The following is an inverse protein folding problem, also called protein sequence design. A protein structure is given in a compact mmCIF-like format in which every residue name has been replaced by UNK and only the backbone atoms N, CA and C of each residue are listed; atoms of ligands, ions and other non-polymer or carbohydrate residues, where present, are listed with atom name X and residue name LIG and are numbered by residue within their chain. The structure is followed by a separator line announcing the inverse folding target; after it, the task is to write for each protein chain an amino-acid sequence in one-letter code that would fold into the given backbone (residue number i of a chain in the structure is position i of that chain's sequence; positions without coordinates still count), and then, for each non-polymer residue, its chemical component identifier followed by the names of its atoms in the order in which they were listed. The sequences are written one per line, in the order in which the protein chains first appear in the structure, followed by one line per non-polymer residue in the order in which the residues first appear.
data_IF_342078032687
#
_entry.id   IF_342078032687
#
_cell.length_a   1.000
_cell.length_b   1.000
_cell.length_c   1.000
_cell.angle_alpha   90.00
_cell.angle_beta   90.00
_cell.angle_gamma   90.00
#
_symmetry.space_group_name_H-M   'P 1'
#
loop_
_entity.id
_entity.type
_entity.pdbx_description
1 polymer ?
#
# COMPACT_ATOMS: atom_id res chain seq x y z
N UNK A 1 -13.56 13.36 -23.37
CA UNK A 1 -12.78 12.07 -22.01
C UNK A 1 -11.55 13.10 -21.36
N UNK A 2 -11.28 13.19 -20.10
CA UNK A 2 -10.18 13.85 -19.67
C UNK A 2 -9.52 12.81 -19.34
N UNK A 3 -8.55 12.90 -19.10
CA UNK A 3 -6.97 12.09 -19.52
C UNK A 3 -6.80 11.91 -17.98
N UNK A 4 -6.26 10.87 -17.57
CA UNK A 4 -6.42 10.16 -16.37
C UNK A 4 -5.19 11.37 -15.86
N UNK A 5 -4.73 11.90 -14.25
CA UNK A 5 -4.29 12.64 -14.17
C UNK A 5 -3.00 12.36 -13.96
N UNK A 6 -1.80 12.79 -14.34
CA UNK A 6 -0.29 12.71 -14.28
C UNK A 6 -0.14 12.87 -12.78
N UNK A 7 1.13 11.85 -12.55
CA UNK A 7 1.40 12.24 -10.99
C UNK A 7 1.81 13.39 -10.45
N UNK A 8 2.03 14.49 -11.13
CA UNK A 8 2.25 15.68 -10.63
C UNK A 8 0.65 16.35 -10.31
N UNK A 9 0.02 15.62 -11.01
CA UNK A 9 -1.77 16.35 -10.66
C UNK A 9 -2.19 15.78 -9.20
N UNK A 10 -1.36 14.79 -8.57
CA UNK A 10 -2.05 14.34 -7.53
C UNK A 10 -1.49 15.23 -6.07
N UNK A 11 -0.03 16.12 -6.26
CA UNK A 11 0.14 16.73 -5.52
C UNK A 11 1.38 15.63 -4.11
N UNK A 12 1.50 16.40 -3.55
CA UNK A 12 1.92 15.60 -2.07
C UNK A 12 1.35 14.79 -0.97
N UNK A 13 0.43 15.15 -0.99
CA UNK A 13 -0.49 14.03 -0.31
C UNK A 13 -1.09 12.88 -0.83
N UNK A 14 -0.49 11.96 -1.21
CA UNK A 14 -0.90 10.92 -1.76
C UNK A 14 -1.76 9.72 -1.33
N UNK A 15 -3.23 9.41 -1.23
CA UNK A 15 -3.70 8.09 -0.54
C UNK A 15 -3.60 6.91 -1.31
N UNK A 16 -2.80 5.71 -1.47
CA UNK A 16 -3.19 4.78 -2.08
C UNK A 16 -3.87 3.58 -1.49
N UNK A 17 -4.84 3.33 -1.99
CA UNK A 17 -6.01 2.22 -1.55
C UNK A 17 -6.45 1.37 -2.33
N UNK A 18 -6.90 0.47 -2.58
CA UNK A 18 -6.72 -0.90 -3.18
C UNK A 18 -6.97 -2.44 -2.47
N UNK A 19 -6.91 -3.22 -3.06
CA UNK A 19 -7.34 -4.72 -1.90
C UNK A 19 -6.03 -5.16 -1.83
N UNK A 20 -6.46 -6.02 -0.49
CA UNK A 20 -4.87 -6.83 -0.57
C UNK A 20 -4.51 -7.87 -1.34
N UNK A 21 -2.92 -7.74 -1.68
CA UNK A 21 -2.41 -8.20 -2.24
C UNK A 21 -2.28 -7.21 -4.08
N UNK A 22 -2.82 -5.71 -4.05
CA UNK A 22 -3.09 -5.03 -5.39
C UNK A 22 -1.80 -4.72 -5.63
N UNK A 23 -0.88 -4.30 -5.17
CA UNK A 23 0.59 -3.81 -5.04
C UNK A 23 1.11 -2.80 -4.99
N UNK A 24 -0.44 -1.95 -3.79
CA UNK A 24 -0.21 -0.61 -2.99
C UNK A 24 0.52 -0.52 -2.35
N UNK A 25 1.83 -1.38 -1.32
CA UNK A 25 3.23 -0.97 -0.77
C UNK A 25 4.29 -0.36 -2.40
N UNK A 26 4.03 -1.53 -3.47
CA UNK A 26 4.97 -1.37 -3.47
C UNK A 26 4.92 -0.09 -5.23
N UNK A 27 3.72 0.20 -4.79
CA UNK A 27 3.13 1.88 -5.64
C UNK A 27 3.84 2.60 -5.16
N UNK A 28 3.54 2.97 -3.65
CA UNK A 28 3.71 3.68 -2.94
C UNK A 28 5.05 3.92 -2.46
N UNK A 29 5.93 3.13 -2.89
CA UNK A 29 7.56 3.50 -2.21
C UNK A 29 7.75 3.65 -3.55
N UNK A 30 7.73 3.23 -4.85
CA UNK A 30 8.04 3.83 -5.83
C UNK A 30 7.81 5.87 -6.00
N UNK A 31 6.81 5.78 -5.95
CA UNK A 31 6.38 7.39 -5.97
C UNK A 31 7.06 8.37 -4.96
N UNK A 32 7.30 7.49 -3.51
CA UNK A 32 7.83 8.03 -2.67
C UNK A 32 9.22 8.52 -2.90
N UNK A 33 9.79 7.82 -3.48
CA UNK A 33 11.16 7.34 -4.45
C UNK A 33 11.03 8.32 -5.33
N UNK A 34 10.72 8.38 -6.06
CA UNK A 34 10.24 9.68 -6.94
C UNK A 34 10.15 10.62 -6.96
N UNK A 35 9.74 11.01 -5.83
CA UNK A 35 9.01 11.94 -5.38
C UNK A 35 9.76 12.82 -4.12
N UNK A 36 10.47 12.13 -3.29
CA UNK A 36 11.03 12.26 -2.43
C UNK A 36 10.26 12.69 -1.16
N UNK A 37 8.73 11.87 -1.24
CA UNK A 37 7.67 11.95 -0.07
C UNK A 37 7.92 10.63 0.65
N UNK A 38 8.14 11.00 2.23
CA UNK A 38 7.84 9.86 2.98
C UNK A 38 6.77 8.86 3.00
N UNK A 39 6.83 7.55 3.15
CA UNK A 39 5.96 6.67 2.27
C UNK A 39 5.75 5.88 4.08
N UNK A 40 4.47 5.88 4.25
CA UNK A 40 3.43 5.12 4.99
C UNK A 40 2.62 3.94 5.11
N UNK A 41 3.49 2.59 5.32
CA UNK A 41 2.86 1.26 5.50
C UNK A 41 1.89 1.18 6.64
N UNK A 42 0.71 1.16 6.15
CA UNK A 42 -0.21 1.06 7.91
C UNK A 42 0.13 -0.51 8.36
N UNK A 43 -0.02 -1.01 7.01
CA UNK A 43 0.48 -2.85 7.96
C UNK A 43 1.59 -2.47 9.22
N UNK A 44 2.58 -2.07 8.77
CA UNK A 44 3.38 -1.69 9.96
C UNK A 44 3.21 -0.58 11.04
N UNK A 45 1.81 0.27 10.87
CA UNK A 45 1.55 1.10 12.01
C UNK A 45 0.84 0.04 12.94
N UNK A 46 -0.09 -1.23 12.46
CA UNK A 46 -1.24 -1.51 12.84
C UNK A 46 -0.49 -3.15 13.80
N UNK A 47 0.45 -3.63 13.18
CA UNK A 47 1.29 -4.61 13.64
C UNK A 47 2.29 -4.24 14.21
N UNK A 48 3.07 -5.31 15.61
CA UNK A 48 4.00 -5.46 16.18
C UNK A 48 5.10 -5.82 15.45
N UNK A 49 6.07 -4.99 15.45
CA UNK A 49 7.58 -6.06 14.34
C UNK A 49 7.91 -7.36 15.20
N UNK A 50 8.59 -7.82 14.31
CA UNK A 50 9.17 -9.14 14.75
C UNK A 50 7.84 -10.28 15.46
N UNK A 51 6.29 -9.80 15.26
CA UNK A 51 5.53 -10.76 15.33
C UNK A 51 4.90 -11.23 14.50
N UNK A 52 4.25 -12.75 14.54
CA UNK A 52 3.37 -13.26 13.82
C UNK A 52 2.29 -11.61 12.99
N UNK A 53 2.30 -11.00 12.87
CA UNK A 53 0.93 -9.78 12.61
C UNK A 53 0.25 -9.46 14.04
N UNK A 54 0.71 -9.45 15.46
CA UNK A 54 -0.20 -9.11 15.93
C UNK A 54 -0.49 -7.95 15.99
N UNK A 55 -1.88 -7.48 16.06
CA UNK A 55 -2.12 -6.09 15.92
C UNK A 55 -1.92 -5.30 17.33
N UNK A 56 -1.72 -4.16 17.38
CA UNK A 56 -1.69 -3.25 18.20
C UNK A 56 -3.10 -2.85 18.12
N UNK A 57 -3.31 -2.32 19.95
CA UNK A 57 -4.39 -1.39 20.05
C UNK A 57 -4.97 -0.20 19.33
N UNK A 58 -6.39 0.15 18.90
CA UNK A 58 -6.91 0.89 18.48
C UNK A 58 -6.45 2.39 18.39
N UNK A 59 -6.66 2.75 19.49
CA UNK A 59 -5.65 3.89 20.37
C UNK A 59 -4.33 4.23 19.93
N UNK A 60 -3.51 3.33 19.82
CA UNK A 60 -2.27 3.25 19.37
C UNK A 60 -2.07 3.51 17.98
N UNK A 61 -2.45 3.00 17.19
CA UNK A 61 -2.75 2.78 16.04
C UNK A 61 -3.13 4.24 15.40
N UNK A 62 -4.75 4.68 16.10
CA UNK A 62 -4.88 5.52 15.92
C UNK A 62 -4.11 6.99 16.01
N UNK A 63 -3.21 7.14 16.76
CA UNK A 63 -1.94 7.77 17.35
C UNK A 63 -0.79 8.50 16.16
N UNK A 64 -0.71 7.03 15.68
CA UNK A 64 0.24 6.93 15.21
C UNK A 64 -0.39 7.51 13.45
N UNK A 65 -1.52 7.02 13.03
CA UNK A 65 -2.61 6.73 12.09
C UNK A 65 -2.21 8.86 11.73
N UNK A 66 -2.47 9.50 12.84
CA UNK A 66 -3.49 10.86 12.85
C UNK A 66 -2.02 11.27 13.24
N UNK A 67 -0.56 11.55 13.43
CA UNK A 67 0.31 11.63 13.51
C UNK A 67 0.68 12.07 11.60
N UNK A 68 0.69 10.71 10.88
CA UNK A 68 1.35 10.59 9.61
C UNK A 68 0.22 11.52 8.66
N UNK A 69 -1.17 11.49 9.49
CA UNK A 69 -2.21 12.51 8.28
C UNK A 69 -1.52 13.59 8.60
N UNK A 70 -1.42 14.41 9.55
CA UNK A 70 -1.16 16.01 9.74
C UNK A 70 0.01 16.57 9.23
N UNK A 71 1.07 15.35 9.14
CA UNK A 71 1.87 16.27 8.16
C UNK A 71 1.82 16.39 6.41
N UNK A 72 2.21 17.72 5.95
CA UNK A 72 2.11 18.28 5.01
C UNK A 72 2.40 17.58 3.61
N UNK A 73 3.12 16.34 3.52
CA UNK A 73 4.03 15.56 2.44
C UNK A 73 3.91 14.21 3.10
N UNK A 74 2.99 13.03 2.54
CA UNK A 74 3.08 12.11 2.77
C UNK A 74 2.47 11.21 1.43
N UNK A 75 2.64 9.85 1.33
CA UNK A 75 2.08 8.85 0.58
C UNK A 75 1.62 7.54 1.67
N UNK A 76 0.53 7.86 1.51
CA UNK A 76 -0.03 6.69 3.02
C UNK A 76 -0.96 5.47 2.00
N UNK A 77 -0.25 4.86 2.53
CA UNK A 77 -0.87 3.16 1.63
C UNK A 77 -1.94 2.41 2.90
N UNK A 78 -2.64 1.32 2.62
CA UNK A 78 -3.56 0.58 3.44
C UNK A 78 -5.39 0.81 3.09
N UNK A 79 -5.46 -0.39 3.97
CA UNK A 79 -7.28 -0.27 3.76
C UNK A 79 -7.89 -0.35 5.20
N UNK A 80 -7.74 0.44 6.17
CA UNK A 80 -8.40 0.40 7.27
C UNK A 80 -9.44 1.29 6.57
N UNK A 81 -10.53 0.93 7.12
CA UNK A 81 -11.53 1.71 6.46
C UNK A 81 -11.95 2.64 7.60
N UNK A 82 -12.05 2.55 8.85
CA UNK A 82 -12.33 3.12 9.88
C UNK A 82 -11.83 4.33 10.30
N UNK A 83 -10.22 4.75 9.45
CA UNK A 83 -9.45 5.29 9.58
C UNK A 83 -9.10 6.11 8.13
N UNK A 84 -9.84 5.30 7.51
CA UNK A 84 -9.67 5.81 5.76
C UNK A 84 -10.13 7.18 5.47
N UNK A 85 -11.59 7.79 5.78
CA UNK A 85 -12.19 8.71 6.03
C UNK A 85 -11.20 10.17 6.23
N UNK A 86 -9.85 10.21 7.50
CA UNK A 86 -9.11 11.66 7.83
C UNK A 86 -8.20 11.65 6.90
N UNK A 87 -7.55 9.87 5.84
CA UNK A 87 -6.89 10.03 4.78
C UNK A 87 -7.44 10.98 3.80
N UNK A 88 -8.42 10.85 3.47
CA UNK A 88 -9.06 11.30 2.27
C UNK A 88 -9.87 12.85 2.35
N UNK A 89 -9.96 13.17 3.45
CA UNK A 89 -9.95 14.70 3.64
C UNK A 89 -8.90 15.52 3.47
N UNK A 90 -7.63 14.84 4.12
CA UNK A 90 -6.55 15.60 3.90
C UNK A 90 -5.68 15.49 2.24
N UNK A 91 -6.16 14.45 1.70
CA UNK A 91 -5.56 14.29 0.53
C UNK A 91 -5.53 15.20 -1.02
N UNK A 92 -4.45 15.39 -0.97
CA UNK A 92 -3.93 16.24 -2.43
C UNK A 92 -4.55 15.29 -3.84
N UNK A 93 -4.37 13.71 -3.64
CA UNK A 93 -4.38 13.07 -4.53
C UNK A 93 -5.09 11.71 -4.22
N UNK A 94 -5.48 10.59 -4.53
CA UNK A 94 -5.91 9.55 -4.59
C UNK A 94 -5.51 8.63 -5.83
N UNK A 95 -5.15 7.76 -5.24
CA UNK A 95 -4.69 6.56 -6.17
C UNK A 95 -5.55 5.17 -5.74
N UNK A 96 -6.01 4.37 -6.56
CA UNK A 96 -7.21 3.21 -6.67
C UNK A 96 -6.49 2.05 -7.14
N UNK A 97 -5.74 1.40 -6.90
CA UNK A 97 -5.06 0.03 -7.13
C UNK A 97 -7.04 -0.73 -7.48
N UNK A 98 -7.19 -1.46 -8.93
CA UNK A 98 -7.68 -2.78 -8.45
C UNK A 98 -7.39 -3.64 -9.07
N UNK A 99 -7.22 -4.74 -8.00
CA UNK A 99 -7.33 -6.41 -8.42
C UNK A 99 -8.25 -6.97 -8.20
N UNK A 100 -8.26 -7.95 -9.26
CA UNK A 100 -9.12 -8.86 -9.00
C UNK A 100 -8.82 -10.00 -7.96
N UNK A 101 -10.12 -10.54 -7.79
CA UNK A 101 -10.27 -11.66 -6.56
C UNK A 101 -9.20 -12.99 -7.37
N UNK A 102 -9.48 -13.41 -8.48
CA UNK A 102 -8.14 -14.37 -8.72
C UNK A 102 -6.65 -13.89 -8.66
N UNK A 103 -6.31 -12.64 -9.03
CA UNK A 103 -5.29 -11.93 -9.10
C UNK A 103 -4.54 -12.11 -7.82
N UNK A 104 -5.29 -11.39 -7.33
CA UNK A 104 -5.48 -11.19 -5.28
C UNK A 104 -4.62 -12.46 -4.84
N UNK A 105 -5.21 -13.77 -5.15
CA UNK A 105 -5.38 -14.97 -4.62
C UNK A 105 -3.80 -15.43 -5.17
N UNK A 106 -3.94 -15.49 -6.11
CA UNK A 106 -2.17 -15.78 -6.99
C UNK A 106 -1.36 -15.56 -5.83
N UNK A 107 -1.23 -14.34 -6.11
CA UNK A 107 -0.28 -13.41 -6.18
C UNK A 107 0.17 -13.73 -4.38
N UNK A 108 -1.07 -13.80 -4.10
CA UNK A 108 -0.91 -14.14 -2.14
C UNK A 108 -0.04 -15.29 -2.28
N UNK A 109 -0.18 -16.65 -2.61
CA UNK A 109 0.46 -17.96 -2.85
C UNK A 109 1.85 -17.52 -3.35
N UNK A 110 1.66 -17.06 -4.74
CA UNK A 110 3.41 -16.80 -4.66
C UNK A 110 3.90 -15.90 -3.71
N UNK A 111 3.40 -15.06 -3.50
CA UNK A 111 4.30 -14.14 -2.04
C UNK A 111 4.61 -15.03 -1.19
N UNK A 112 3.93 -15.73 -0.82
CA UNK A 112 4.26 -16.51 0.56
C UNK A 112 5.19 -17.46 0.09
N UNK A 113 5.21 -18.38 -0.91
CA UNK A 113 6.32 -19.06 -1.56
C UNK A 113 7.79 -18.61 -1.94
N UNK A 114 7.60 -17.21 -1.58
CA UNK A 114 8.82 -16.20 -1.92
C UNK A 114 9.53 -16.19 -0.69
N UNK A 115 10.93 -16.72 -0.62
CA UNK A 115 11.85 -16.28 0.24
C UNK A 115 12.51 -14.23 0.20
N UNK A 116 11.42 -13.94 -0.21
CA UNK A 116 11.90 -12.54 -0.09
C UNK A 116 11.70 -11.43 0.13
N UNK A 117 12.21 -10.82 1.38
CA UNK A 117 11.03 -9.30 2.52
C UNK A 117 9.98 -8.49 1.23
N UNK A 118 9.06 -8.78 2.11
CA UNK A 118 8.08 -7.49 1.21
C UNK A 118 8.06 -5.92 1.67
N UNK A 119 7.96 -5.06 0.75
CA UNK A 119 7.74 -3.78 1.05
C UNK A 119 6.48 -3.16 1.56
N UNK A 120 6.19 -3.03 2.61
CA UNK A 120 5.74 -2.58 3.64
C UNK A 120 5.12 -3.80 4.64
N UNK A 121 6.45 -4.96 4.40
CA UNK A 121 6.64 -5.84 5.58
C UNK A 121 6.95 -5.67 7.11
N UNK A 122 6.59 -6.33 7.95
CA UNK A 122 6.96 -6.71 9.29
C UNK A 122 8.37 -7.13 9.58
N UNK A 123 9.09 -6.49 9.73
CA UNK A 123 10.92 -7.18 10.06
C UNK A 123 10.70 -8.55 11.12
N UNK A 124 11.18 -8.94 10.77
CA UNK A 124 11.74 -10.91 11.01
C UNK A 124 10.32 -11.60 10.65
N UNK A 125 9.37 -11.25 10.26
CA UNK A 125 7.72 -12.20 10.03
C UNK A 125 7.97 -12.43 8.59
N UNK A 126 7.94 -14.44 8.66
CA UNK A 126 7.66 -15.08 6.90
C UNK A 126 6.27 -14.85 6.95
N UNK A 127 5.77 -14.46 6.09
CA UNK A 127 4.10 -14.68 5.63
C UNK A 127 4.01 -16.05 5.71
N UNK A 128 3.12 -16.61 6.23
CA UNK A 128 2.35 -17.97 6.38
C UNK A 128 1.10 -18.15 5.52
N UNK A 129 0.77 -19.25 4.93
CA UNK A 129 -0.59 -19.29 4.01
C UNK A 129 -1.32 -19.49 5.40
N UNK A 130 -2.36 -18.52 5.23
CA UNK A 130 -3.34 -18.61 6.34
C UNK A 130 -4.51 -18.82 5.67
N UNK A 131 -5.87 -20.00 6.14
CA UNK A 131 -6.88 -20.28 5.69
C UNK A 131 -7.34 -18.83 6.45
N UNK A 132 -7.47 -17.85 6.87
CA UNK A 132 -8.23 -16.82 7.60
C UNK A 132 -7.89 -15.85 6.36
N UNK A 133 -6.71 -15.57 5.69
CA UNK A 133 -6.25 -14.75 4.52
C UNK A 133 -7.13 -15.27 3.62
N UNK A 134 -7.17 -16.51 3.18
CA UNK A 134 -7.61 -17.19 1.99
C UNK A 134 -9.35 -17.16 1.97
N UNK A 135 -9.77 -16.64 2.85
CA UNK A 135 -11.41 -16.40 3.07
C UNK A 135 -11.76 -15.16 2.68
N UNK A 136 -10.80 -14.12 3.56
CA UNK A 136 -11.05 -12.68 3.46
C UNK A 136 -10.79 -12.60 2.20
N UNK A 137 -10.14 -12.99 1.53
CA UNK A 137 -9.66 -12.76 -0.16
C UNK A 137 -10.97 -13.34 -0.95
N UNK A 138 -11.60 -14.00 -0.52
CA UNK A 138 -12.52 -14.79 -1.13
C UNK A 138 -13.89 -14.61 -1.21
N UNK A 139 -14.30 -14.03 0.46
CA UNK A 139 -15.68 -13.28 0.86
C UNK A 139 -15.16 -11.81 0.87
N UNK A 140 -14.89 -11.41 1.93
CA UNK A 140 -14.78 -9.82 2.55
C UNK A 140 -13.84 -8.89 1.77
N UNK A 141 -13.50 -9.36 0.64
CA UNK A 141 -12.37 -8.42 0.09
C UNK A 141 -13.70 -8.07 -1.48
N UNK A 142 -14.51 -8.82 -1.78
CA UNK A 142 -15.54 -8.31 -2.83
C UNK A 142 -16.03 -7.13 -1.95
N UNK A 143 -17.21 -7.18 -1.01
CA UNK A 143 -17.60 -6.20 -0.23
C UNK A 143 -16.39 -4.92 -0.20
N UNK A 144 -15.19 -4.88 0.81
CA UNK A 144 -14.58 -4.41 0.88
C UNK A 144 -14.03 -3.35 -0.54
N UNK A 145 -14.08 -4.05 -1.90
CA UNK A 145 -13.36 -3.28 -3.11
C UNK A 145 -14.70 -2.73 -3.45
N UNK A 146 -15.88 -2.46 -3.25
CA UNK A 146 -17.19 -2.13 -3.51
C UNK A 146 -17.18 -0.50 -2.56
N UNK A 147 -16.55 -0.87 -0.82
CA UNK A 147 -16.25 0.12 -0.56
C UNK A 147 -15.24 0.96 -0.81
N UNK A 148 -14.07 0.39 -1.32
CA UNK A 148 -12.75 1.36 -1.48
C UNK A 148 -13.31 2.58 -2.64
N UNK A 149 -14.54 1.43 -3.72
CA UNK A 149 -14.67 2.39 -5.06
C UNK A 149 -15.48 3.65 -4.53
N UNK A 150 -16.45 3.44 -4.02
CA UNK A 150 -17.20 4.54 -3.18
C UNK A 150 -16.22 5.34 -3.03
N UNK A 151 -15.74 5.39 -1.23
CA UNK A 151 -14.84 6.36 -0.99
C UNK A 151 -13.93 6.91 -1.85
N UNK A 152 -13.24 6.46 -3.28
CA UNK A 152 -12.68 7.29 -4.30
C UNK A 152 -13.78 7.67 -5.36
N UNK A 153 -14.97 7.57 -5.36
CA UNK A 153 -15.84 8.13 -5.72
C UNK A 153 -16.15 9.23 -5.20
N UNK A 154 -16.42 9.37 -3.74
CA UNK A 154 -16.66 10.63 -3.33
C UNK A 154 -15.79 11.75 -3.13
N UNK A 155 -14.49 11.38 -3.69
CA UNK A 155 -13.64 12.38 -3.35
C UNK A 155 -13.53 13.00 -4.28
N UNK A 156 -13.42 14.36 -4.24
CA UNK A 156 -13.36 15.64 -5.32
C UNK A 156 -11.51 15.88 -5.83
N UNK A 157 -10.81 15.17 -4.88
CA UNK A 157 -9.54 15.53 -5.04
C UNK A 157 -9.38 14.61 -6.42
N UNK A 158 -7.75 15.74 -7.04
CA UNK A 158 -7.11 14.37 -7.99
C UNK A 158 -7.25 13.11 -8.03
N UNK A 159 -7.82 12.16 -9.03
CA UNK A 159 -7.88 10.70 -8.44
C UNK A 159 -7.62 9.91 -9.49
N UNK A 160 -7.19 8.63 -9.61
CA UNK A 160 -6.48 7.67 -10.61
C UNK A 160 -6.90 6.02 -10.30
N UNK A 161 -7.53 6.01 -11.17
CA UNK A 161 -7.98 4.49 -10.86
C UNK A 161 -7.28 3.82 -11.84
N UNK A 162 -6.35 2.84 -11.36
CA UNK A 162 -5.88 2.04 -12.00
C UNK A 162 -6.32 0.70 -12.02
N UNK A 163 -6.90 0.11 -13.04
CA UNK A 163 -8.16 -0.79 -12.91
C UNK A 163 -7.42 -2.50 -13.23
N UNK A 164 -6.23 -2.27 -13.60
CA UNK A 164 -5.37 -3.55 -13.61
C UNK A 164 -3.92 -3.51 -14.24
N UNK A 165 -3.24 -4.34 -14.13
CA UNK A 165 -1.50 -4.31 -13.85
C UNK A 165 -1.23 -3.93 -15.45
N UNK A 166 -1.90 -3.87 -16.75
CA UNK A 166 -1.23 -2.89 -17.73
C UNK A 166 -1.98 -1.42 -17.51
N UNK A 167 -2.65 -1.24 -17.00
CA UNK A 167 -2.60 0.02 -16.23
C UNK A 167 -1.65 0.54 -15.50
N UNK A 168 -1.78 0.25 -14.43
CA UNK A 168 -0.30 0.36 -13.36
C UNK A 168 1.24 0.19 -14.43
N UNK A 169 1.54 -0.74 -15.42
CA UNK A 169 2.33 -0.70 -15.62
C UNK A 169 2.76 0.33 -16.80
N UNK A 170 1.53 1.04 -17.52
CA UNK A 170 1.51 2.26 -17.95
C UNK A 170 1.90 3.46 -17.37
N UNK A 171 1.23 3.11 -16.27
CA UNK A 171 1.27 4.49 -15.22
C UNK A 171 3.09 4.72 -14.80
N UNK A 172 3.23 3.13 -14.24
CA UNK A 172 4.99 3.65 -13.96
C UNK A 172 5.83 4.41 -15.09
N UNK A 173 5.80 3.83 -16.01
CA UNK A 173 6.92 3.97 -17.47
C UNK A 173 6.40 5.43 -17.21
N UNK A 174 5.03 5.86 -17.95
CA UNK A 174 4.82 7.27 -18.10
C UNK A 174 5.01 8.31 -17.05
N UNK A 175 5.27 7.87 -15.89
CA UNK A 175 5.90 8.71 -14.43
C UNK A 175 7.56 8.52 -14.26
N UNK A 176 7.92 7.34 -15.23
CA UNK A 176 9.48 7.08 -15.17
C UNK A 176 9.31 6.64 -13.70
N UNK A 177 8.78 5.96 -12.66
CA UNK A 177 8.45 5.26 -11.90
C UNK A 177 9.48 3.90 -11.80
N UNK A 178 10.03 4.14 -10.79
CA UNK A 178 11.54 2.62 -10.58
C UNK A 178 10.50 1.51 -10.58
N UNK A 179 11.52 0.27 -11.18
CA UNK A 179 10.83 -0.68 -10.45
C UNK A 179 11.06 -1.73 -9.44
N UNK A 180 11.01 -1.86 -8.60
CA UNK A 180 11.12 -1.64 -7.11
C UNK A 180 11.00 -3.32 -7.31
N UNK A 181 12.55 -4.03 -7.43
CA UNK A 181 12.68 -5.06 -7.01
C UNK A 181 13.12 -5.05 -5.28
N UNK A 182 12.34 -6.48 -4.94
CA UNK A 182 12.44 -6.16 -3.24
C UNK A 182 14.01 -6.53 -2.90
N UNK A 183 14.86 -5.54 -1.61
CA UNK A 183 15.98 -5.27 -1.25
C UNK A 183 16.20 -6.95 -0.96
N UNK A 184 17.34 -6.95 -1.79
CA UNK A 184 17.76 -8.94 -1.56
C UNK A 184 19.08 -8.31 -0.24
N UNK A 185 18.65 -9.25 0.90
CA UNK A 185 18.89 -8.57 2.32
C UNK A 185 20.73 -8.44 2.13
N UNK A 186 20.94 -6.82 2.39
CA UNK A 186 22.49 -6.69 2.39
C UNK A 186 23.17 -8.09 3.17
N UNK A 187 24.09 -8.32 2.59
CA UNK A 187 25.11 -9.46 3.21
C UNK A 187 25.90 -8.46 4.63
N UNK A 188 25.38 -9.09 5.79
CA UNK A 188 26.28 -8.55 7.11
C UNK A 188 27.70 -8.58 6.91
N UNK A 189 28.01 -7.44 5.90
CA UNK A 189 29.35 -6.61 6.45
C UNK A 189 29.47 -6.95 7.99
N UNK A 190 29.85 -8.07 8.17
CA UNK A 190 30.67 -8.34 9.87
C UNK A 190 32.32 -7.33 9.76
N UNK A 191 31.61 -5.80 10.27
CA UNK A 191 32.79 -4.95 9.98
C UNK A 191 33.94 -5.36 11.72
N UNK A 192 34.78 -6.45 11.20
CA UNK A 192 35.54 -6.38 12.55
C UNK A 192 36.16 -5.24 12.75
N UNK A 193 35.84 -4.68 13.85
CA UNK A 193 36.91 -3.11 14.24
C UNK A 193 38.48 -3.92 14.57
N UNK A 194 39.01 -2.86 14.05
CA UNK A 194 40.33 -3.11 14.59
C UNK A 194 41.05 -3.22 16.09
#
# INVERSE_FOLDING_TARGET
MTLPPALDDLGERICVIGPSTSGKSTLAAAIGHSRGLPVVHLDQYRHRPGTAWVECPDDEFAALHGDAVRCERWVIEGNYSRWLPERLDRATGVVLLDATTPTSVLRYLRRTWSPVDRIGGLEGTRDRVSLAMLRFLLGPARAGRLRLFRAFESVDAPKLLLPDRRALERFRRENGLPEYAPATRGAVRTGRRR
#
